data_IF_495583213733
#
_entry.id   IF_495583213733
#
_cell.length_a   1.000
_cell.length_b   1.000
_cell.length_c   1.000
_cell.angle_alpha   90.00
_cell.angle_beta   90.00
_cell.angle_gamma   90.00
#
_symmetry.space_group_name_H-M   'P 1'
#
loop_
_entity.id
_entity.type
_entity.pdbx_description
1 polymer ?
#
# COMPACT_ATOMS: atom_id res chain seq x y z
N UNK A 1 3.05 3.29 17.65
CA UNK A 1 2.25 3.59 16.73
C UNK A 1 1.45 2.38 16.40
N UNK A 2 0.23 2.50 15.56
CA UNK A 2 -0.13 1.38 14.78
C UNK A 2 -0.31 1.94 13.30
N UNK A 3 -0.05 0.95 12.92
CA UNK A 3 0.52 0.52 11.62
C UNK A 3 -0.85 -0.28 10.78
N UNK A 4 -1.36 0.18 9.77
CA UNK A 4 -2.34 -0.57 8.84
C UNK A 4 -1.23 -0.79 7.75
N UNK A 5 -0.91 -2.08 7.44
CA UNK A 5 -0.45 -2.64 6.19
C UNK A 5 -1.05 -3.29 5.51
N UNK A 6 -1.62 -2.74 3.94
CA UNK A 6 -1.88 -3.22 3.06
C UNK A 6 -1.29 -4.41 2.37
N UNK A 7 -1.93 -5.36 1.48
CA UNK A 7 -1.21 -6.21 1.10
C UNK A 7 -0.21 -7.04 2.11
N UNK A 8 -0.46 -6.92 3.67
CA UNK A 8 0.37 -7.58 4.64
C UNK A 8 0.18 -9.17 4.37
N UNK A 9 -0.83 -9.91 3.34
CA UNK A 9 -0.64 -10.97 3.66
C UNK A 9 0.68 -11.56 1.93
N UNK A 10 1.13 -10.29 1.32
CA UNK A 10 1.60 -10.80 -0.03
C UNK A 10 3.27 -11.24 0.93
N UNK A 11 4.18 -11.17 -0.18
CA UNK A 11 5.53 -11.67 -0.14
C UNK A 11 6.11 -10.43 1.05
N UNK A 12 6.28 -9.67 0.66
CA UNK A 12 7.28 -8.28 1.08
C UNK A 12 6.17 -7.63 2.77
N UNK A 13 4.67 -7.57 2.07
CA UNK A 13 4.32 -7.08 3.18
C UNK A 13 3.78 -8.26 4.43
N UNK A 14 4.28 -9.58 4.17
CA UNK A 14 4.34 -10.49 5.84
C UNK A 14 5.36 -10.01 6.05
N UNK A 15 6.77 -10.07 5.63
CA UNK A 15 8.04 -9.13 6.26
C UNK A 15 7.67 -8.39 6.79
N UNK A 16 7.14 -7.32 6.01
CA UNK A 16 7.19 -5.71 7.38
C UNK A 16 6.17 -6.19 8.43
N UNK A 17 5.24 -6.63 8.44
CA UNK A 17 4.27 -7.38 9.20
C UNK A 17 5.13 -7.55 10.82
N UNK A 18 5.85 -8.93 10.28
CA UNK A 18 6.34 -9.71 10.94
C UNK A 18 7.62 -8.72 11.78
N UNK A 19 8.43 -8.00 10.93
CA UNK A 19 9.58 -6.78 11.69
C UNK A 19 8.61 -6.10 12.41
N UNK A 20 7.83 -5.58 12.12
CA UNK A 20 7.07 -4.89 13.08
C UNK A 20 6.77 -5.52 14.33
N UNK A 21 6.06 -6.43 14.69
CA UNK A 21 5.88 -7.40 15.98
C UNK A 21 6.95 -7.83 16.94
N UNK A 22 8.08 -8.29 16.08
CA UNK A 22 9.18 -9.34 16.31
C UNK A 22 10.18 -8.09 17.00
N UNK A 23 9.95 -7.03 16.58
CA UNK A 23 11.41 -5.68 16.63
C UNK A 23 10.84 -3.91 16.92
N UNK A 24 9.74 -4.13 17.00
CA UNK A 24 8.59 -3.10 17.87
C UNK A 24 7.82 -3.09 18.58
N UNK A 25 7.72 -2.35 19.39
CA UNK A 25 6.33 -2.13 20.11
C UNK A 25 5.03 -1.66 19.59
N UNK A 26 5.32 -1.46 17.98
CA UNK A 26 3.67 -1.47 17.30
C UNK A 26 2.77 -1.92 17.23
N UNK A 27 1.64 -1.50 17.24
CA UNK A 27 0.25 -2.44 16.76
C UNK A 27 0.27 -2.02 15.35
N UNK A 28 0.09 -3.51 14.82
CA UNK A 28 -0.07 -3.67 13.32
C UNK A 28 -1.32 -4.17 13.07
N UNK A 29 -1.86 -3.61 12.13
CA UNK A 29 -3.38 -4.50 11.90
C UNK A 29 -2.88 -4.37 10.23
N UNK A 30 -2.71 -6.00 9.90
CA UNK A 30 -2.79 -6.63 8.31
C UNK A 30 -4.08 -6.40 7.63
N UNK A 31 -4.15 -5.53 6.29
CA UNK A 31 -5.25 -6.19 5.72
C UNK A 31 -4.73 -6.66 4.64
N UNK A 32 -5.46 -7.52 4.26
CA UNK A 32 -5.19 -7.84 2.68
C UNK A 32 -6.41 -9.03 2.30
N UNK A 33 -7.04 -8.96 0.98
CA UNK A 33 -7.90 -9.57 0.61
C UNK A 33 -7.58 -11.21 0.27
N UNK A 34 -6.73 -11.34 0.42
CA UNK A 34 -6.43 -12.88 0.32
C UNK A 34 -6.87 -13.25 -0.96
N UNK A 35 -5.83 -12.40 -1.73
CA UNK A 35 -5.90 -13.19 -3.60
C UNK A 35 -4.94 -14.19 -3.86
N UNK A 36 -4.42 -14.89 -5.05
CA UNK A 36 -3.24 -15.96 -5.00
C UNK A 36 -2.69 -15.54 -4.73
N UNK A 37 -2.27 -14.07 -4.36
CA UNK A 37 -0.50 -14.12 -3.48
C UNK A 37 -0.41 -13.60 -2.00
N UNK A 38 -1.63 -13.97 -1.61
CA UNK A 38 -1.90 -13.98 -0.17
C UNK A 38 -1.81 -15.30 0.41
N UNK A 39 -0.68 -15.31 1.32
CA UNK A 39 -1.06 -16.31 2.12
C UNK A 39 -0.28 -15.97 3.87
N UNK A 40 -1.56 -16.52 4.76
CA UNK A 40 -1.57 -16.74 6.20
C UNK A 40 -0.57 -17.04 6.93
N UNK A 41 -0.20 -17.93 6.03
CA UNK A 41 1.06 -18.93 6.97
C UNK A 41 2.43 -18.23 6.95
N UNK A 42 2.07 -17.29 6.24
CA UNK A 42 3.54 -16.34 6.19
C UNK A 42 3.62 -15.99 7.75
N UNK A 43 2.28 -15.45 8.17
CA UNK A 43 2.27 -14.99 9.40
C UNK A 43 2.46 -15.42 10.82
N UNK A 44 2.12 -16.83 10.36
CA UNK A 44 1.73 -17.30 11.57
C UNK A 44 2.75 -17.28 12.99
N UNK A 45 4.01 -17.06 12.84
CA UNK A 45 4.43 -16.32 13.53
C UNK A 45 4.28 -15.48 14.60
N UNK A 46 3.49 -14.70 14.32
CA UNK A 46 3.07 -13.31 14.60
C UNK A 46 1.58 -12.96 15.00
N UNK A 47 0.40 -14.34 14.47
CA UNK A 47 -1.17 -14.60 14.79
C UNK A 47 -1.71 -14.39 15.92
N UNK A 48 -0.81 -14.81 16.74
CA UNK A 48 -1.26 -14.85 18.29
C UNK A 48 -0.70 -13.70 18.85
N UNK A 49 0.04 -12.59 18.15
CA UNK A 49 0.14 -11.47 19.08
C UNK A 49 -0.68 -10.77 19.65
N UNK A 50 -1.04 -10.15 20.72
CA UNK A 50 -1.54 -9.09 21.09
C UNK A 50 -1.67 -7.58 20.59
N UNK A 51 -0.67 -7.34 19.60
CA UNK A 51 -0.10 -6.38 18.80
C UNK A 51 -0.73 -6.36 17.53
N UNK A 52 -1.22 -7.78 17.00
CA UNK A 52 -1.22 -8.03 15.36
C UNK A 52 -3.16 -8.24 14.85
N UNK A 53 -3.64 -7.95 14.64
CA UNK A 53 -4.80 -8.04 13.96
C UNK A 53 -4.89 -8.34 12.42
N UNK A 54 -6.13 -9.25 11.65
CA UNK A 54 -6.18 -9.17 10.09
C UNK A 54 -8.12 -8.84 10.07
N UNK A 55 -7.37 -7.98 9.38
CA UNK A 55 -8.55 -7.66 8.27
C UNK A 55 -8.28 -8.23 6.78
N UNK A 56 -9.64 -8.92 6.17
CA UNK A 56 -9.94 -9.18 5.30
C UNK A 56 -10.96 -7.89 4.45
N UNK A 57 -10.18 -7.29 3.49
CA UNK A 57 -10.83 -6.33 2.77
C UNK A 57 -10.10 -6.01 2.12
N UNK A 58 -10.92 -5.77 0.44
CA UNK A 58 -10.40 -5.43 -0.19
C UNK A 58 -10.48 -3.85 -0.38
N UNK A 59 -8.99 -3.30 -1.04
CA UNK A 59 -8.91 -1.72 -1.01
C UNK A 59 -9.43 -0.99 -1.92
N UNK A 60 -10.23 -1.87 -2.90
CA UNK A 60 -11.38 -1.16 -3.41
C UNK A 60 -12.71 -0.78 -2.86
N UNK A 61 -13.19 -1.44 -2.12
CA UNK A 61 -13.85 -1.49 -1.15
C UNK A 61 -14.05 -0.38 -0.27
N UNK A 62 -14.37 0.71 -0.30
CA UNK A 62 -14.66 1.99 0.38
C UNK A 62 -15.24 1.56 1.56
N UNK A 63 -16.83 1.41 1.35
CA UNK A 63 -17.18 0.90 3.11
C UNK A 63 -16.28 0.05 4.21
N UNK A 64 -16.04 -0.97 3.51
CA UNK A 64 -15.03 -2.04 4.57
C UNK A 64 -13.91 -0.87 4.73
N UNK A 65 -13.43 -0.02 3.82
CA UNK A 65 -12.21 0.50 4.20
C UNK A 65 -12.51 1.56 5.50
N UNK A 66 -14.05 2.46 5.50
CA UNK A 66 -14.11 3.16 6.24
C UNK A 66 -13.87 2.92 7.73
N UNK A 67 -15.19 1.40 7.46
CA UNK A 67 -15.04 0.30 9.16
C UNK A 67 -13.63 0.38 9.57
N UNK A 68 -12.72 -0.34 8.78
CA UNK A 68 -11.41 -0.67 9.26
C UNK A 68 -10.35 0.86 10.01
N UNK A 69 -10.39 1.91 8.91
CA UNK A 69 -9.67 2.99 10.13
C UNK A 69 -10.90 3.39 11.02
N UNK A 70 -12.00 3.61 11.00
CA UNK A 70 -12.39 3.80 12.61
C UNK A 70 -12.47 3.08 13.37
N UNK A 71 -12.62 1.13 13.26
CA UNK A 71 -12.02 0.91 14.54
C UNK A 71 -10.52 0.65 14.98
N UNK A 72 -9.81 0.72 13.95
CA UNK A 72 -8.40 0.51 13.91
C UNK A 72 -7.57 1.86 14.60
N UNK A 73 -8.27 3.16 13.94
CA UNK A 73 -7.63 4.26 13.70
C UNK A 73 -6.00 3.93 13.70
N UNK A 74 -5.46 3.76 12.56
CA UNK A 74 -4.24 4.07 12.43
C UNK A 74 -3.46 5.18 12.49
N UNK A 75 -1.92 5.29 12.99
CA UNK A 75 -1.33 6.24 12.78
C UNK A 75 -0.34 6.47 11.60
N UNK A 76 -0.42 5.38 11.02
CA UNK A 76 0.49 5.08 9.45
C UNK A 76 -0.06 4.35 8.66
N UNK A 77 0.13 4.63 7.51
CA UNK A 77 -0.86 3.79 6.34
C UNK A 77 0.76 3.12 5.20
N UNK A 78 1.05 1.90 5.68
CA UNK A 78 1.61 1.35 4.87
C UNK A 78 1.01 0.88 3.39
N UNK A 79 1.34 1.33 2.25
CA UNK A 79 0.14 0.30 0.99
C UNK A 79 1.05 -0.49 -0.01
N UNK A 80 1.23 -1.90 -0.11
CA UNK A 80 1.89 -2.45 0.00
C UNK A 80 0.74 -3.20 -1.03
N UNK A 81 -0.53 -2.98 -1.02
CA UNK A 81 -1.26 -3.97 -2.09
C UNK A 81 -1.66 -3.50 -3.13
N UNK A 82 -1.09 -4.67 -3.88
CA UNK A 82 -0.90 -4.41 -6.26
C UNK A 82 -1.11 -5.64 -6.40
N UNK A 83 -1.09 -5.48 -7.70
CA UNK A 83 -1.50 -6.73 -8.20
C UNK A 83 0.13 -6.28 -8.95
N UNK A 84 1.07 -7.09 -9.42
CA UNK A 84 2.73 -7.13 -9.35
C UNK A 84 3.31 -8.31 -10.10
N UNK A 85 2.34 -8.59 -10.96
CA UNK A 85 3.13 -10.12 -11.95
C UNK A 85 3.10 -9.40 -13.16
N UNK A 86 4.24 -8.98 -14.08
CA UNK A 86 4.23 -8.42 -14.79
C UNK A 86 3.64 -9.31 -15.73
N UNK A 87 3.89 -10.71 -15.86
CA UNK A 87 3.45 -10.95 -17.53
C UNK A 87 1.98 -11.09 -17.17
N UNK A 88 1.31 -11.48 -16.29
CA UNK A 88 -0.02 -11.44 -15.59
C UNK A 88 -0.73 -10.11 -16.27
N UNK A 89 -0.03 -8.77 -15.88
CA UNK A 89 -0.61 -7.82 -16.61
C UNK A 89 -0.54 -7.64 -18.16
N UNK A 90 0.32 -8.12 -18.96
CA UNK A 90 0.40 -8.60 -20.57
C UNK A 90 -1.03 -9.31 -20.72
N UNK A 91 -1.52 -10.02 -19.95
CA UNK A 91 -2.72 -10.98 -20.37
C UNK A 91 -3.77 -10.19 -19.56
N UNK A 92 -3.99 -9.78 -18.65
CA UNK A 92 -5.18 -9.43 -18.34
C UNK A 92 -5.08 -7.42 -17.47
N UNK A 93 -4.58 -7.09 -17.94
CA UNK A 93 -4.79 -5.57 -17.77
C UNK A 93 -5.77 -4.83 -17.13
N UNK A 94 -6.50 -5.43 -16.71
CA UNK A 94 -7.82 -5.13 -15.83
C UNK A 94 -8.13 -4.96 -14.58
N UNK A 95 -7.01 -5.88 -14.13
CA UNK A 95 -7.12 -6.56 -12.90
C UNK A 95 -5.84 -5.19 -12.02
N UNK A 96 -4.88 -4.86 -12.68
CA UNK A 96 -4.11 -3.99 -12.21
C UNK A 96 -4.23 -2.69 -12.29
N UNK A 97 -5.47 -2.16 -13.05
CA UNK A 97 -6.29 -1.20 -13.53
C UNK A 97 -6.77 -1.02 -12.51
N UNK A 98 -7.73 -2.06 -11.76
CA UNK A 98 -8.96 -1.98 -10.91
C UNK A 98 -7.99 -1.84 -9.86
N UNK A 99 -7.02 -2.70 -9.02
CA UNK A 99 -6.05 -2.80 -7.88
C UNK A 99 -5.47 -1.81 -8.01
N UNK A 100 -4.52 -1.55 -8.62
CA UNK A 100 -3.44 -0.65 -8.41
C UNK A 100 -3.43 0.81 -8.54
N UNK A 101 -4.66 1.18 -9.16
CA UNK A 101 -5.36 2.35 -9.71
C UNK A 101 -6.47 3.03 -9.02
N UNK A 102 -7.58 2.17 -9.15
CA UNK A 102 -8.54 2.26 -8.26
C UNK A 102 -8.53 1.98 -7.35
N UNK A 103 -8.04 0.57 -6.82
CA UNK A 103 -8.13 0.80 -5.19
C UNK A 103 -7.03 1.50 -4.48
N UNK A 104 -5.89 2.03 -4.92
CA UNK A 104 -5.02 3.33 -4.54
C UNK A 104 -5.79 4.83 -4.22
N UNK A 105 -6.47 4.88 -5.75
CA UNK A 105 -7.21 6.14 -5.38
C UNK A 105 -8.60 5.72 -3.96
N UNK A 106 -9.12 4.43 -3.71
CA UNK A 106 -10.18 4.31 -2.80
C UNK A 106 -10.24 4.47 -1.47
N UNK A 107 -8.25 3.70 -1.30
CA UNK A 107 -7.58 4.23 -0.06
C UNK A 107 -7.30 5.36 0.56
N UNK A 108 -6.58 5.97 -1.05
CA UNK A 108 -6.16 7.54 -0.17
C UNK A 108 -7.55 8.35 0.25
N UNK A 109 -8.68 8.21 -0.03
CA UNK A 109 -10.38 8.70 -0.27
C UNK A 109 -10.02 8.28 1.10
N UNK A 110 -10.18 7.03 1.74
CA UNK A 110 -10.93 6.64 3.54
C UNK A 110 -9.91 7.39 3.99
N UNK A 111 -8.56 7.06 3.28
CA UNK A 111 -7.47 7.64 4.28
C UNK A 111 -7.24 9.02 4.91
N UNK A 112 -7.93 10.03 3.75
CA UNK A 112 -8.09 11.17 3.57
C UNK A 112 -9.07 11.86 4.27
N UNK A 113 -10.41 11.13 4.23
CA UNK A 113 -11.67 11.25 5.20
C UNK A 113 -11.27 10.89 6.35
N UNK A 114 -10.30 9.95 6.82
CA UNK A 114 -10.30 9.76 8.29
C UNK A 114 -8.97 10.60 9.10
N UNK A 115 -8.25 10.69 7.96
CA UNK A 115 -7.27 12.10 8.55
C UNK A 115 -8.13 13.34 8.78
N UNK A 116 -8.56 13.84 7.95
CA UNK A 116 -9.60 15.18 8.30
C UNK A 116 -10.04 15.27 9.45
N UNK A 117 -10.57 14.31 10.00
CA UNK A 117 -11.39 14.16 11.19
C UNK A 117 -10.20 14.50 12.79
N UNK A 118 -8.95 13.76 12.34
CA UNK A 118 -8.19 13.70 13.59
C UNK A 118 -7.74 15.28 14.19
N UNK A 119 -7.32 15.52 15.43
CA UNK A 119 -6.97 15.99 16.32
C UNK A 119 -5.49 16.83 15.38
N UNK A 120 -4.99 17.91 15.50
CA UNK A 120 -4.11 18.57 14.94
C UNK A 120 -2.85 17.93 15.40
N UNK A 121 -2.69 17.13 16.72
CA UNK A 121 -1.23 16.39 17.11
C UNK A 121 -1.31 15.15 16.24
N UNK A 122 -2.35 14.60 16.23
CA UNK A 122 -2.51 13.04 15.39
C UNK A 122 -2.14 13.42 14.00
N UNK A 123 -3.04 14.95 13.35
CA UNK A 123 -2.82 14.94 11.86
C UNK A 123 -1.21 15.03 11.43
N UNK A 124 -0.75 15.89 12.12
CA UNK A 124 0.61 16.21 12.44
C UNK A 124 1.48 15.06 12.12
N UNK A 125 0.89 13.93 13.16
CA UNK A 125 2.16 12.61 13.44
C UNK A 125 1.52 11.74 12.13
N UNK A 126 0.48 11.52 11.49
CA UNK A 126 -0.20 10.91 10.16
C UNK A 126 0.71 10.67 9.24
N UNK A 127 0.93 9.42 8.64
CA UNK A 127 1.70 9.23 7.74
C UNK A 127 0.91 8.00 6.76
N UNK A 128 1.00 8.74 5.49
CA UNK A 128 0.76 7.39 4.05
C UNK A 128 1.18 7.25 3.48
N UNK A 129 2.45 6.26 3.65
CA UNK A 129 3.85 5.75 2.88
C UNK A 129 3.10 4.58 1.79
N UNK A 130 3.54 5.08 0.77
CA UNK A 130 3.68 4.14 -0.67
C UNK A 130 4.40 3.47 -1.03
N UNK A 131 4.13 2.21 -0.97
CA UNK A 131 5.09 1.46 -2.16
C UNK A 131 4.85 1.29 -3.60
N UNK A 132 6.21 2.03 -4.09
CA UNK A 132 6.51 2.17 -5.44
C UNK A 132 7.43 0.62 -5.80
N UNK A 133 7.66 0.87 -6.79
CA UNK A 133 8.74 -0.06 -7.98
C UNK A 133 9.52 1.04 -8.61
N UNK A 134 10.80 0.00 -9.26
CA UNK A 134 11.81 1.06 -10.28
C UNK A 134 11.21 1.03 -11.47
N UNK A 135 10.36 0.02 -11.82
CA UNK A 135 10.04 -0.22 -13.17
C UNK A 135 8.86 1.26 -13.84
N UNK A 136 8.84 1.82 -12.70
CA UNK A 136 8.05 3.21 -13.02
C UNK A 136 8.77 3.84 -14.07
N UNK A 137 10.08 3.80 -13.75
CA UNK A 137 11.49 4.67 -14.32
C UNK A 137 11.66 3.97 -15.84
N UNK A 138 11.21 2.94 -16.16
CA UNK A 138 11.77 2.14 -17.82
C UNK A 138 12.58 1.14 -17.46
N UNK A 139 13.54 1.07 -18.46
CA UNK A 139 14.91 0.30 -18.84
C UNK A 139 15.95 0.85 -19.17
N UNK A 140 16.95 0.61 -18.41
CA UNK A 140 18.45 0.85 -18.58
C UNK A 140 19.15 -0.14 -19.55
N UNK A 141 18.93 -0.23 -20.96
CA UNK A 141 19.24 -0.62 -21.63
C UNK A 141 20.37 -0.21 -22.79
N UNK A 142 21.48 -1.13 -22.26
CA UNK A 142 22.91 -0.57 -22.97
C UNK A 142 23.64 0.55 -21.96
N UNK A 143 23.70 0.64 -20.94
CA UNK A 143 23.71 1.61 -20.26
C UNK A 143 24.25 1.23 -18.65
N UNK A 144 25.24 1.47 -18.25
CA UNK A 144 25.77 1.36 -16.62
C UNK A 144 25.43 2.38 -15.71
N UNK A 145 24.27 3.18 -16.38
CA UNK A 145 23.58 4.22 -15.20
C UNK A 145 22.15 3.46 -14.74
N UNK A 146 22.33 4.21 -13.09
CA UNK A 146 21.61 3.89 -12.00
C UNK A 146 20.22 4.56 -12.56
N UNK A 147 19.05 4.06 -11.94
CA UNK A 147 17.68 4.74 -11.59
C UNK A 147 18.15 6.20 -10.47
N UNK A 148 17.94 7.22 -10.45
CA UNK A 148 17.92 8.43 -9.64
C UNK A 148 16.04 9.16 -9.02
N UNK A 149 16.35 9.40 -7.97
CA UNK A 149 15.23 10.32 -8.00
C UNK A 149 14.53 11.31 -9.03
N UNK A 150 15.40 11.86 -9.62
CA UNK A 150 14.97 12.89 -10.53
C UNK A 150 15.17 12.43 -12.23
N UNK A 151 15.24 10.44 -12.37
CA UNK A 151 14.95 9.96 -13.24
C UNK A 151 13.23 10.21 -13.74
N UNK A 152 13.15 10.70 -14.83
CA UNK A 152 11.58 10.56 -15.83
C UNK A 152 11.10 9.29 -15.60
N UNK A 153 9.49 9.12 -15.15
CA UNK A 153 8.89 8.10 -15.36
C UNK A 153 8.98 7.91 -16.91
N UNK A 154 8.77 6.19 -17.29
CA UNK A 154 9.18 5.68 -18.55
C UNK A 154 8.35 4.18 -18.22
N UNK A 155 7.27 3.99 -17.96
CA UNK A 155 7.12 2.56 -18.07
C UNK A 155 6.80 2.00 -19.04
N UNK A 156 7.15 0.58 -19.11
CA UNK A 156 7.03 0.14 -20.31
C UNK A 156 6.23 -0.92 -20.34
N UNK A 157 5.79 -1.61 -19.13
CA UNK A 157 4.76 -2.73 -19.14
C UNK A 157 3.08 -2.30 -18.45
N UNK A 158 1.64 -2.88 -18.77
CA UNK A 158 0.50 -2.50 -18.18
C UNK A 158 0.78 -2.33 -16.35
N UNK A 159 1.97 -3.17 -15.70
CA UNK A 159 1.95 -3.67 -14.83
C UNK A 159 2.60 -1.75 -13.86
N UNK A 160 4.21 -1.59 -14.62
CA UNK A 160 4.58 -0.06 -14.31
C UNK A 160 4.02 0.77 -14.62
N UNK A 161 2.94 1.00 -15.63
CA UNK A 161 1.89 2.48 -15.81
C UNK A 161 0.81 1.94 -14.56
N UNK A 162 0.32 0.96 -14.29
CA UNK A 162 -0.58 1.16 -13.25
C UNK A 162 0.34 1.63 -11.99
N UNK A 163 1.61 1.41 -11.46
CA UNK A 163 2.48 1.56 -10.64
C UNK A 163 2.57 3.18 -11.10
N UNK A 164 3.19 3.60 -11.88
CA UNK A 164 3.47 5.17 -11.99
C UNK A 164 2.13 5.47 -12.12
N UNK A 165 0.48 5.59 -12.19
CA UNK A 165 -0.13 6.01 -11.84
C UNK A 165 -1.17 6.07 -10.32
N UNK A 166 -0.41 4.97 -9.47
CA UNK A 166 -0.55 5.21 -8.42
C UNK A 166 0.09 6.08 -7.86
N UNK A 167 1.54 6.28 -8.06
CA UNK A 167 2.59 7.22 -7.50
C UNK A 167 2.13 8.84 -7.74
N UNK A 168 1.47 8.86 -8.97
CA UNK A 168 1.21 10.57 -9.34
C UNK A 168 -0.20 10.92 -8.44
N UNK A 169 -1.44 9.79 -8.29
CA UNK A 169 -2.21 9.95 -7.43
C UNK A 169 -2.02 10.07 -5.89
N UNK A 170 -0.93 9.51 -5.25
CA UNK A 170 -0.87 9.59 -4.10
C UNK A 170 0.48 10.97 -3.96
N UNK A 171 1.02 11.44 -5.09
CA UNK A 171 1.40 12.89 -4.75
C UNK A 171 0.52 14.01 -5.31
N UNK A 172 -0.25 13.13 -5.59
CA UNK A 172 -1.82 14.85 -5.91
C UNK A 172 -2.44 15.05 -4.70
N UNK A 173 -2.54 14.01 -4.02
CA UNK A 173 -3.22 13.86 -2.67
C UNK A 173 -2.25 14.76 -1.86
N UNK A 174 -1.51 14.35 -1.88
CA UNK A 174 -0.31 15.33 -0.64
C UNK A 174 -0.32 16.68 -1.07
N UNK A 175 -0.43 16.91 -2.48
CA UNK A 175 0.03 18.17 -3.03
C UNK A 175 -1.39 19.50 -2.68
N UNK A 176 -2.12 18.69 -3.18
CA UNK A 176 -4.00 19.28 -3.44
C UNK A 176 -4.83 19.18 -1.79
N UNK A 177 -4.78 18.22 -1.15
CA UNK A 177 -5.57 18.27 0.00
C UNK A 177 -4.52 18.19 1.50
N UNK A 178 -3.14 17.77 1.25
CA UNK A 178 -1.98 17.93 2.26
C UNK A 178 -1.68 16.44 2.96
N UNK A 179 -2.33 15.38 2.64
CA UNK A 179 -2.18 14.20 2.82
C UNK A 179 -0.93 13.95 3.33
N UNK A 180 -0.26 13.54 4.55
CA UNK A 180 1.20 13.39 4.42
C UNK A 180 1.29 12.34 4.15
#
# INVERSE_FOLDING_TARGET
MKFLVTGGAGFIGSAVVRELIQHTDHLVVCLDCLTYAGNLDSLAEVERNPRYAFEQVNICDHPALDRTFSAHQPDVVMHLAAESHVDRSIDGPGDFIQTNIHGTYTLLEAARSYWSRLDAKRKAAFRFHHISTDEVYGDLHGTDDLFLETTPYAPSSPYSASKAASDHLVRAWQRTYGLP
#
